data_IF_693334359460
#
_entry.id   IF_693334359460
#
_cell.length_a   1.000
_cell.length_b   1.000
_cell.length_c   1.000
_cell.angle_alpha   90.00
_cell.angle_beta   90.00
_cell.angle_gamma   90.00
#
_symmetry.space_group_name_H-M   'P 1'
#
loop_
_entity.id
_entity.type
_entity.pdbx_description
1 polymer ?
#
# COMPACT_ATOMS: atom_id res chain seq x y z
N UNK A 1 21.92 23.25 3.48
CA UNK A 1 20.02 23.55 4.12
C UNK A 1 19.37 22.13 3.34
N UNK A 2 19.01 20.85 4.00
CA UNK A 2 17.72 20.29 3.58
C UNK A 2 16.66 20.94 3.25
N UNK A 3 16.25 22.18 3.27
CA UNK A 3 15.17 22.41 3.84
C UNK A 3 14.51 22.63 5.20
N UNK A 4 15.32 21.74 5.96
CA UNK A 4 14.56 21.81 7.61
C UNK A 4 14.59 22.99 8.17
N UNK A 5 13.05 23.01 8.59
CA UNK A 5 12.79 24.31 9.77
C UNK A 5 13.87 24.62 10.69
N UNK A 6 14.00 25.83 11.36
CA UNK A 6 14.99 26.42 12.78
C UNK A 6 13.68 25.84 13.74
N UNK A 7 14.58 25.16 14.54
CA UNK A 7 14.44 24.34 15.97
C UNK A 7 13.86 25.62 16.97
N UNK A 8 12.81 25.58 17.96
CA UNK A 8 12.66 26.68 18.91
C UNK A 8 12.63 26.30 20.15
N UNK A 9 13.17 26.51 21.44
CA UNK A 9 13.06 25.87 22.18
C UNK A 9 11.97 27.13 23.45
N UNK A 10 11.47 26.57 24.53
CA UNK A 10 10.18 27.50 25.61
C UNK A 10 10.92 28.66 25.55
N UNK A 11 12.49 28.96 25.74
CA UNK A 11 13.52 30.45 26.28
C UNK A 11 13.34 30.78 24.67
N UNK A 12 12.52 30.27 23.80
CA UNK A 12 12.37 31.50 22.09
C UNK A 12 14.13 31.58 22.30
N UNK A 13 15.23 30.65 21.83
CA UNK A 13 16.19 30.47 21.57
C UNK A 13 16.08 29.53 20.24
N UNK A 14 16.57 29.88 18.96
CA UNK A 14 16.59 29.23 17.83
C UNK A 14 17.52 28.58 17.62
N UNK A 15 17.57 27.67 16.76
CA UNK A 15 18.35 26.14 16.93
C UNK A 15 18.57 25.95 15.44
N UNK A 16 19.71 25.68 14.88
CA UNK A 16 20.18 25.50 13.76
C UNK A 16 21.53 24.62 13.22
N UNK A 17 21.57 24.35 11.79
CA UNK A 17 22.66 23.48 11.82
C UNK A 17 22.92 24.43 10.23
N UNK A 18 24.53 24.84 10.40
CA UNK A 18 25.04 25.55 8.96
C UNK A 18 25.79 24.22 8.25
N UNK A 19 26.00 24.91 6.69
CA UNK A 19 26.82 23.95 5.84
C UNK A 19 28.23 24.58 5.62
N UNK A 20 29.16 23.98 4.59
CA UNK A 20 30.04 24.81 4.56
C UNK A 20 30.03 26.22 4.40
N UNK A 21 30.96 26.86 4.59
CA UNK A 21 31.45 28.24 4.83
C UNK A 21 33.02 28.83 5.58
N UNK A 22 32.81 30.34 5.79
CA UNK A 22 34.02 30.59 6.48
C UNK A 22 33.75 30.12 8.11
N UNK A 23 34.63 29.58 8.83
CA UNK A 23 34.59 29.08 9.93
C UNK A 23 35.90 30.04 10.84
N UNK A 24 35.32 31.08 11.67
CA UNK A 24 35.73 32.13 12.36
C UNK A 24 35.64 32.02 14.04
N UNK A 25 34.65 31.83 14.22
CA UNK A 25 33.47 30.96 15.74
C UNK A 25 35.27 31.09 16.73
N UNK A 26 36.22 30.57 16.31
CA UNK A 26 36.96 29.80 17.16
C UNK A 26 37.95 30.40 17.48
N UNK A 27 38.12 32.04 16.57
CA UNK A 27 39.35 32.83 16.14
C UNK A 27 38.61 34.71 17.17
N UNK A 28 37.90 35.11 16.11
CA UNK A 28 37.23 36.24 16.15
C UNK A 28 35.63 36.11 16.12
N UNK A 29 35.28 35.56 15.92
CA UNK A 29 33.17 35.49 15.88
C UNK A 29 32.89 35.80 14.59
N UNK A 30 31.91 35.29 14.00
CA UNK A 30 31.25 35.63 12.81
C UNK A 30 31.19 35.03 11.90
N UNK A 31 31.34 33.65 11.70
CA UNK A 31 31.03 32.88 10.65
C UNK A 31 31.50 31.59 11.31
N UNK A 32 29.95 30.70 11.15
CA UNK A 32 30.07 28.98 12.15
C UNK A 32 29.94 28.42 10.87
N UNK A 33 30.56 28.09 9.84
CA UNK A 33 30.54 26.97 9.11
C UNK A 33 30.59 25.60 9.59
N UNK A 34 29.89 24.29 9.36
CA UNK A 34 29.15 23.39 9.58
C UNK A 34 29.44 23.13 11.12
N UNK A 35 28.10 23.75 11.77
CA UNK A 35 28.15 24.04 13.09
C UNK A 35 26.63 23.85 13.23
N UNK A 36 26.17 23.51 14.28
CA UNK A 36 24.80 23.62 15.70
C UNK A 36 25.09 24.98 16.07
N UNK A 37 24.16 25.61 15.73
CA UNK A 37 24.34 27.27 16.15
C UNK A 37 22.60 27.78 17.28
N UNK A 38 22.87 28.49 18.23
CA UNK A 38 21.84 28.41 18.80
C UNK A 38 22.30 30.43 18.83
N UNK A 39 21.06 30.72 18.42
CA UNK A 39 20.46 31.96 18.26
C UNK A 39 19.25 32.46 19.77
N UNK A 40 19.95 33.44 20.66
CA UNK A 40 19.03 34.32 21.01
C UNK A 40 18.20 35.07 20.70
N UNK A 41 16.98 35.43 21.08
CA UNK A 41 16.13 36.85 20.66
C UNK A 41 16.18 37.70 22.31
N UNK A 42 16.73 37.40 23.29
CA UNK A 42 16.48 38.23 24.46
C UNK A 42 16.89 39.65 24.61
N UNK A 43 17.69 40.01 23.75
CA UNK A 43 18.35 41.55 23.58
C UNK A 43 17.95 42.03 22.43
N UNK A 44 18.40 40.87 20.88
CA UNK A 44 18.86 41.19 20.03
C UNK A 44 18.95 40.07 18.96
N UNK A 45 18.43 39.68 17.71
CA UNK A 45 18.93 38.18 17.65
C UNK A 45 20.57 38.08 17.31
N UNK A 46 20.93 37.19 18.14
CA UNK A 46 22.62 37.27 18.00
C UNK A 46 22.94 35.64 18.11
N UNK A 47 24.07 35.27 18.11
CA UNK A 47 24.79 33.87 18.48
C UNK A 47 24.98 33.76 20.04
N UNK A 48 24.35 32.98 20.65
CA UNK A 48 24.26 32.51 22.10
C UNK A 48 25.22 31.62 21.97
N UNK A 49 25.71 30.37 21.51
CA UNK A 49 26.38 29.37 21.76
C UNK A 49 26.39 28.67 20.15
N UNK A 50 27.59 27.97 20.74
CA UNK A 50 27.44 27.22 19.03
C UNK A 50 28.09 26.07 19.34
N UNK A 51 28.02 24.63 18.57
CA UNK A 51 29.17 23.44 18.47
C UNK A 51 29.50 23.24 17.17
N UNK A 52 31.12 22.98 16.65
CA UNK A 52 31.07 23.03 15.48
C UNK A 52 32.34 21.78 15.66
N UNK A 53 31.82 20.32 14.81
CA UNK A 53 32.79 19.36 15.20
C UNK A 53 34.25 19.50 14.83
N UNK A 54 35.19 18.61 15.81
CA UNK A 54 36.55 18.84 15.48
C UNK A 54 37.14 18.87 14.34
N UNK A 55 37.17 18.10 13.46
CA UNK A 55 37.14 18.06 11.92
C UNK A 55 36.48 19.14 11.14
N UNK A 56 35.92 19.74 11.44
CA UNK A 56 35.17 20.99 10.96
C UNK A 56 35.91 21.12 9.26
N UNK A 57 37.47 21.54 9.47
CA UNK A 57 38.19 21.88 8.31
C UNK A 57 38.24 20.70 6.97
N UNK A 58 38.21 19.68 7.52
CA UNK A 58 38.07 18.35 6.75
C UNK A 58 36.65 18.00 6.00
N UNK A 59 35.98 18.39 6.45
CA UNK A 59 34.35 18.14 6.32
C UNK A 59 34.51 19.21 5.03
N UNK A 60 34.55 20.65 5.42
CA UNK A 60 34.65 21.75 4.33
C UNK A 60 35.30 21.46 3.03
N UNK A 61 36.27 21.00 3.04
CA UNK A 61 37.56 20.49 1.49
C UNK A 61 37.06 19.39 1.17
N UNK A 62 35.82 18.23 1.84
CA UNK A 62 35.80 17.48 1.38
C UNK A 62 34.16 17.58 0.94
N UNK A 63 33.10 18.72 1.00
CA UNK A 63 31.77 18.47 0.41
C UNK A 63 30.89 17.86 1.94
N UNK A 64 31.22 17.76 3.38
CA UNK A 64 30.42 17.22 4.19
C UNK A 64 29.55 17.90 4.83
N UNK A 65 29.09 18.56 4.52
CA UNK A 65 27.95 19.63 5.29
C UNK A 65 27.38 19.15 6.36
N UNK A 66 27.57 19.71 7.61
CA UNK A 66 26.61 19.06 8.80
C UNK A 66 25.40 19.79 8.59
N UNK A 67 25.40 21.07 7.96
CA UNK A 67 23.86 21.43 7.73
C UNK A 67 23.48 21.00 6.25
N UNK A 68 23.52 19.83 5.84
CA UNK A 68 22.68 19.17 4.96
C UNK A 68 21.71 18.46 5.86
N UNK A 69 21.82 17.84 6.91
CA UNK A 69 20.51 18.07 8.03
C UNK A 69 19.81 19.04 8.61
N UNK A 70 18.89 18.52 9.01
CA UNK A 70 18.55 19.37 10.04
C UNK A 70 17.95 18.68 11.73
N UNK A 71 18.62 19.68 12.53
CA UNK A 71 18.58 19.46 13.86
C UNK A 71 17.09 19.13 14.52
N UNK A 72 16.92 18.30 15.46
CA UNK A 72 15.56 18.21 16.37
C UNK A 72 16.13 18.52 17.64
N UNK A 73 15.01 19.66 18.40
CA UNK A 73 15.10 19.42 19.79
C UNK A 73 14.20 18.03 20.61
N UNK A 74 15.03 17.66 21.56
CA UNK A 74 14.82 16.55 22.09
C UNK A 74 13.82 16.64 23.52
N UNK A 75 12.87 15.68 23.73
CA UNK A 75 12.05 16.35 25.12
C UNK A 75 13.19 15.69 26.26
N UNK A 76 13.22 16.74 27.28
CA UNK A 76 14.25 16.26 28.36
C UNK A 76 13.95 15.18 29.05
N UNK A 77 12.77 14.28 28.72
CA UNK A 77 12.84 13.43 29.71
C UNK A 77 13.67 12.13 28.78
N UNK A 78 14.32 12.74 27.67
CA UNK A 78 15.78 11.78 27.54
C UNK A 78 17.38 11.80 27.51
N UNK A 79 16.88 13.28 28.41
CA UNK A 79 17.97 13.44 29.30
C UNK A 79 18.42 12.97 30.39
N UNK A 80 19.91 13.50 30.63
CA UNK A 80 20.62 13.41 32.28
C UNK A 80 20.18 14.52 33.03
N UNK A 81 20.54 13.78 34.67
CA UNK A 81 20.94 15.15 35.65
C UNK A 81 22.06 15.77 34.83
N UNK A 82 22.94 15.46 34.30
CA UNK A 82 23.94 16.27 33.78
C UNK A 82 23.89 17.29 32.27
N UNK A 83 22.91 16.11 31.77
CA UNK A 83 22.80 17.06 30.22
C UNK A 83 21.20 16.78 30.24
N UNK A 84 20.49 17.56 30.87
CA UNK A 84 18.60 17.68 30.83
C UNK A 84 18.33 18.60 29.45
N UNK A 85 18.88 18.71 28.73
CA UNK A 85 18.78 19.49 27.29
C UNK A 85 19.13 19.08 26.37
N UNK A 86 18.53 18.22 25.59
CA UNK A 86 19.41 17.91 24.07
C UNK A 86 19.05 18.35 22.87
N UNK A 87 19.80 18.32 21.97
CA UNK A 87 19.44 18.64 20.74
C UNK A 87 20.19 17.59 19.92
N UNK A 88 20.07 16.78 18.51
CA UNK A 88 19.98 15.66 18.05
C UNK A 88 20.31 16.33 16.46
N UNK A 89 21.35 16.00 15.68
CA UNK A 89 21.52 15.74 14.20
C UNK A 89 22.78 15.31 13.56
N UNK A 90 22.77 15.39 12.43
CA UNK A 90 23.53 14.75 11.36
C UNK A 90 23.87 14.92 9.76
N UNK A 91 24.81 15.10 9.53
CA UNK A 91 25.30 15.82 7.89
C UNK A 91 25.47 14.43 7.09
N UNK A 92 25.82 15.54 6.26
CA UNK A 92 26.39 14.56 4.44
C UNK A 92 27.74 13.50 5.09
N UNK A 93 28.17 13.46 6.17
CA UNK A 93 29.27 13.05 6.97
C UNK A 93 28.69 11.73 7.40
N UNK A 94 26.98 11.31 8.08
CA UNK A 94 26.58 10.70 8.34
C UNK A 94 27.08 10.30 9.83
N UNK A 95 27.63 10.96 10.59
CA UNK A 95 28.18 11.17 12.06
C UNK A 95 26.29 11.89 12.72
N UNK A 96 26.13 11.02 13.47
CA UNK A 96 25.25 11.71 14.95
C UNK A 96 26.14 12.65 15.77
N UNK A 97 25.23 13.54 15.85
CA UNK A 97 25.61 14.24 17.30
C UNK A 97 24.76 14.65 17.98
N UNK A 98 25.19 14.29 19.19
CA UNK A 98 24.39 14.93 20.33
C UNK A 98 24.87 15.90 21.13
N UNK A 99 23.84 17.06 21.19
CA UNK A 99 24.74 18.05 21.82
C UNK A 99 23.49 18.98 23.52
N UNK A 100 24.39 19.56 24.13
CA UNK A 100 23.64 19.72 25.76
C UNK A 100 23.28 21.24 24.96
N UNK A 101 22.35 21.72 25.06
CA UNK A 101 21.82 22.87 24.75
C UNK A 101 22.00 23.97 25.87
N UNK A 102 22.30 23.29 27.10
CA UNK A 102 22.78 24.40 27.90
C UNK A 102 24.42 24.77 28.03
N UNK A 103 25.17 24.16 26.92
CA UNK A 103 26.60 23.86 27.20
C UNK A 103 26.71 23.11 25.60
N UNK A 104 26.59 24.14 24.56
CA UNK A 104 27.03 22.99 23.28
C UNK A 104 28.77 22.89 22.90
N UNK A 105 29.41 23.09 23.86
CA UNK A 105 30.97 22.55 24.06
C UNK A 105 31.80 23.43 23.15
N UNK A 106 31.79 24.26 22.37
CA UNK A 106 31.93 25.04 20.81
C UNK A 106 33.37 24.26 20.07
N UNK A 107 33.72 24.44 19.57
CA UNK A 107 34.97 24.18 18.45
C UNK A 107 36.05 23.78 19.67
N UNK A 108 36.53 22.12 19.45
CA UNK A 108 38.33 22.42 19.56
C UNK A 108 38.88 21.40 18.45
N UNK A 109 39.94 21.84 18.24
CA UNK A 109 40.64 21.16 17.48
C UNK A 109 41.10 19.69 17.32
N UNK A 110 41.18 19.23 18.76
CA UNK A 110 41.30 18.07 19.41
C UNK A 110 40.08 17.33 19.36
N UNK A 111 38.77 17.63 19.63
CA UNK A 111 37.61 16.64 20.12
C UNK A 111 36.30 17.36 20.35
N UNK A 112 35.46 16.69 20.06
CA UNK A 112 34.13 17.04 20.33
C UNK A 112 33.78 16.95 21.94
N UNK A 113 33.66 18.38 22.47
CA UNK A 113 33.31 18.49 23.56
C UNK A 113 31.49 18.68 24.13
N UNK A 114 31.00 17.51 23.35
CA UNK A 114 29.55 17.18 22.93
C UNK A 114 29.24 16.24 24.07
N UNK A 115 27.78 16.02 24.37
CA UNK A 115 27.43 14.65 25.43
C UNK A 115 27.64 13.62 24.31
N UNK A 116 27.61 13.38 23.02
CA UNK A 116 27.99 12.01 22.27
C UNK A 116 28.16 12.61 20.62
N UNK A 117 29.19 11.86 19.82
CA UNK A 117 29.57 11.78 18.57
C UNK A 117 29.15 10.17 18.23
N UNK A 118 28.37 9.87 16.98
CA UNK A 118 28.47 7.95 16.66
C UNK A 118 29.21 8.39 15.01
N UNK A 119 30.05 8.23 15.05
CA UNK A 119 30.81 7.96 13.64
C UNK A 119 30.22 7.05 12.75
N UNK A 120 29.47 7.28 11.28
CA UNK A 120 29.74 6.36 10.25
C UNK A 120 28.41 5.42 11.03
N UNK A 121 27.53 5.89 12.01
CA UNK A 121 26.39 4.85 12.46
C UNK A 121 24.98 5.24 11.63
N UNK A 122 25.35 6.19 10.46
CA UNK A 122 24.11 6.11 9.49
C UNK A 122 25.03 6.47 8.48
N UNK A 123 24.54 6.29 6.86
CA UNK A 123 25.42 7.59 6.28
C UNK A 123 24.96 8.56 5.57
N UNK A 124 25.57 10.01 5.07
CA UNK A 124 24.63 10.86 5.08
C UNK A 124 23.49 11.26 4.45
N UNK A 125 23.16 12.29 4.96
CA UNK A 125 21.85 12.91 5.26
C UNK A 125 21.30 14.21 4.96
N UNK A 126 20.24 14.29 3.95
CA UNK A 126 19.90 15.42 3.41
C UNK A 126 18.29 16.17 3.89
N UNK A 127 18.19 15.84 5.18
CA UNK A 127 16.83 15.91 5.95
C UNK A 127 17.10 15.78 7.84
N UNK A 128 15.71 15.70 8.44
CA UNK A 128 16.16 15.69 9.81
C UNK A 128 15.97 14.23 10.06
N UNK A 129 15.87 14.02 11.76
CA UNK A 129 15.48 12.38 12.15
C UNK A 129 14.05 13.04 12.81
N UNK A 130 13.44 11.74 12.50
CA UNK A 130 12.10 11.85 13.23
C UNK A 130 12.42 11.29 15.05
N UNK A 131 11.70 11.82 15.78
CA UNK A 131 11.50 10.96 17.12
C UNK A 131 10.30 10.65 17.94
N UNK A 132 10.33 9.04 18.27
CA UNK A 132 9.40 8.76 18.88
C UNK A 132 9.60 7.92 20.14
N UNK A 133 9.00 7.83 21.46
CA UNK A 133 8.76 7.18 22.25
C UNK A 133 10.69 6.68 22.93
N UNK A 134 11.52 7.38 22.75
CA UNK A 134 12.87 7.49 22.66
C UNK A 134 13.48 6.61 21.45
N UNK A 135 12.91 6.74 20.82
CA UNK A 135 13.64 6.29 19.25
C UNK A 135 13.83 7.12 18.39
N UNK A 136 15.12 7.58 18.40
CA UNK A 136 15.31 8.16 16.47
C UNK A 136 15.82 7.92 15.17
N UNK A 137 14.65 7.98 14.09
CA UNK A 137 14.81 7.70 13.54
C UNK A 137 15.66 8.05 12.11
N UNK A 138 16.44 7.70 11.85
CA UNK A 138 17.68 8.20 10.43
C UNK A 138 17.44 7.47 9.04
N UNK A 139 16.76 8.26 7.84
CA UNK A 139 17.44 7.36 6.32
C UNK A 139 18.15 7.84 5.45
N UNK A 140 19.75 7.55 5.77
CA UNK A 140 20.81 8.14 4.91
C UNK A 140 20.64 7.68 3.85
N UNK A 141 21.51 8.70 2.68
CA UNK A 141 21.69 8.18 1.13
C UNK A 141 22.19 6.66 0.86
N UNK A 142 21.91 5.89 0.24
CA UNK A 142 22.48 5.01 0.07
C UNK A 142 22.25 3.76 1.39
N UNK A 143 21.28 3.94 2.47
CA UNK A 143 21.46 3.16 3.80
C UNK A 143 19.84 2.91 3.69
N UNK A 144 19.40 2.28 5.08
CA UNK A 144 18.30 2.47 5.07
C UNK A 144 17.42 2.35 6.47
N UNK A 145 16.09 2.65 6.33
CA UNK A 145 15.57 3.16 7.94
C UNK A 145 16.25 2.39 8.93
N UNK A 146 16.56 3.60 9.77
CA UNK A 146 17.46 2.73 11.43
C UNK A 146 16.77 3.96 12.33
N UNK A 147 16.59 2.61 13.37
CA UNK A 147 15.84 3.23 14.65
C UNK A 147 16.93 3.08 15.84
N UNK A 148 17.04 4.22 16.44
CA UNK A 148 18.54 4.46 17.56
C UNK A 148 17.82 4.70 19.11
N UNK A 149 17.84 3.70 19.69
CA UNK A 149 17.24 3.85 21.30
C UNK A 149 18.02 5.50 21.71
N UNK A 150 17.64 6.34 22.52
CA UNK A 150 17.92 6.76 23.18
C UNK A 150 17.21 7.19 24.67
N UNK A 151 18.41 7.35 25.83
CA UNK A 151 17.87 7.38 26.94
C UNK A 151 19.17 7.62 27.97
N UNK A 152 18.47 8.27 28.88
CA UNK A 152 20.33 9.17 30.21
C UNK A 152 20.78 9.80 29.28
N UNK A 153 20.39 10.42 28.35
CA UNK A 153 21.34 11.11 27.31
C UNK A 153 22.49 10.62 26.68
N UNK A 154 21.94 9.28 26.27
CA UNK A 154 22.50 8.75 25.46
C UNK A 154 22.16 7.77 24.37
N UNK A 155 22.50 8.04 23.11
CA UNK A 155 22.46 6.96 22.25
C UNK A 155 23.00 6.03 21.69
N UNK A 156 22.09 4.56 21.97
CA UNK A 156 22.88 3.54 21.72
C UNK A 156 23.44 3.74 20.38
N UNK A 157 24.62 3.04 19.99
CA UNK A 157 25.47 2.98 18.73
C UNK A 157 25.32 1.87 18.47
N UNK A 158 24.36 1.11 18.63
CA UNK A 158 23.41 0.01 17.02
C UNK A 158 22.27 0.31 17.16
N UNK A 159 21.83 0.60 15.95
CA UNK A 159 20.29 0.55 15.10
C UNK A 159 19.23 -0.74 16.70
N UNK A 160 18.54 -0.29 17.37
CA UNK A 160 17.56 -1.36 17.67
C UNK A 160 16.63 -1.70 17.14
N UNK A 161 16.35 -1.20 15.59
CA UNK A 161 15.51 -1.62 14.59
C UNK A 161 16.00 -0.82 12.93
N UNK A 162 15.83 -1.92 11.69
CA UNK A 162 15.85 -1.32 10.35
C UNK A 162 15.38 -2.05 9.28
N UNK A 163 14.85 -0.89 8.68
CA UNK A 163 14.38 -1.69 7.87
C UNK A 163 15.09 -2.29 6.66
N UNK A 164 14.79 -2.71 5.50
CA UNK A 164 15.38 -3.88 4.27
C UNK A 164 15.47 -2.93 3.07
N UNK A 165 14.99 -1.97 2.70
CA UNK A 165 14.80 -1.15 1.66
C UNK A 165 15.71 -0.07 1.76
N UNK A 166 16.80 -0.16 0.39
CA UNK A 166 17.58 0.90 0.52
C UNK A 166 17.46 2.18 -0.58
N UNK A 167 17.18 3.25 -0.01
CA UNK A 167 17.01 4.67 -0.59
C UNK A 167 18.21 5.51 -1.73
N UNK A 168 18.09 5.60 -2.82
CA UNK A 168 19.84 6.12 -3.28
C UNK A 168 19.57 7.30 -3.87
N UNK A 169 18.45 7.96 -3.76
CA UNK A 169 18.29 9.40 -3.72
C UNK A 169 18.82 10.13 -2.82
N UNK A 170 17.88 11.79 -2.40
CA UNK A 170 18.06 12.20 -1.52
C UNK A 170 16.92 13.18 -0.70
N UNK A 171 17.16 13.34 0.19
CA UNK A 171 15.78 14.35 0.59
C UNK A 171 14.94 13.70 1.88
N UNK A 172 15.31 12.83 2.45
CA UNK A 172 14.42 11.45 3.19
C UNK A 172 14.32 12.10 4.92
N UNK A 173 13.12 12.78 4.54
CA UNK A 173 12.62 13.28 6.34
C UNK A 173 11.95 12.18 6.99
N UNK A 174 11.96 11.37 7.71
CA UNK A 174 10.58 10.33 8.26
C UNK A 174 9.76 10.81 9.05
N UNK A 175 8.49 10.65 9.10
CA UNK A 175 7.61 11.41 9.73
C UNK A 175 6.55 10.43 10.71
N UNK A 176 6.35 9.93 11.78
CA UNK A 176 5.45 9.40 12.71
C UNK A 176 4.03 9.84 13.14
N UNK A 177 3.52 8.45 12.96
CA UNK A 177 2.20 8.81 12.87
C UNK A 177 1.76 7.67 14.18
N UNK A 178 1.06 8.01 15.19
CA UNK A 178 1.03 6.83 16.63
C UNK A 178 -0.54 7.18 16.91
N UNK A 179 -1.00 6.01 17.59
CA UNK A 179 -2.48 6.26 18.95
C UNK A 179 -1.31 6.64 19.71
N UNK A 180 -1.69 7.58 20.83
CA UNK A 180 -0.74 8.10 21.87
C UNK A 180 1.05 7.24 21.80
N UNK A 181 1.19 6.43 22.39
CA UNK A 181 2.45 5.61 22.26
C UNK A 181 2.37 3.86 21.31
N UNK A 182 1.20 3.61 21.35
CA UNK A 182 1.25 2.40 20.12
C UNK A 182 0.49 2.71 18.92
N UNK A 183 0.79 1.46 18.46
CA UNK A 183 0.27 1.62 16.57
C UNK A 183 1.22 2.89 15.90
N UNK A 184 2.32 2.95 16.52
CA UNK A 184 2.98 3.87 15.38
C UNK A 184 3.81 3.29 14.17
N UNK A 185 3.18 4.10 13.41
CA UNK A 185 3.84 3.86 11.59
C UNK A 185 4.96 5.20 12.17
N UNK A 186 6.29 4.40 11.41
CA UNK A 186 7.40 5.63 10.43
C UNK A 186 6.77 5.44 9.28
N UNK A 187 6.71 6.75 8.25
CA UNK A 187 6.35 7.24 7.00
C UNK A 187 7.90 7.73 6.44
N UNK A 188 8.01 7.18 5.35
CA UNK A 188 9.19 7.81 4.41
C UNK A 188 8.96 7.73 3.11
N UNK A 189 9.55 9.15 2.32
CA UNK A 189 8.94 8.69 0.81
C UNK A 189 10.54 8.32 0.00
N UNK A 190 10.29 7.44 -0.57
CA UNK A 190 10.92 6.97 -1.44
C UNK A 190 11.10 8.00 -2.46
N UNK A 191 12.58 8.80 -3.03
CA UNK A 191 12.42 10.02 -4.11
C UNK A 191 13.61 9.23 -4.88
N UNK A 192 13.94 7.96 -4.82
CA UNK A 192 14.69 7.29 -6.01
C UNK A 192 14.32 7.57 -7.69
N UNK A 193 13.00 7.51 -7.94
CA UNK A 193 12.17 8.08 -9.20
C UNK A 193 12.62 9.56 -9.30
N UNK A 194 13.13 10.36 -9.20
CA UNK A 194 13.08 11.61 -9.49
C UNK A 194 14.26 11.52 -10.51
N UNK A 195 15.29 11.00 -10.61
CA UNK A 195 16.27 11.29 -12.00
C UNK A 195 15.45 10.77 -13.44
N UNK A 196 14.52 9.37 -13.47
CA UNK A 196 14.08 8.49 -14.24
C UNK A 196 12.66 9.78 -14.53
N UNK A 197 12.18 10.52 -13.69
CA UNK A 197 10.90 11.46 -13.87
C UNK A 197 9.73 10.46 -13.41
N UNK A 198 10.09 9.36 -12.74
CA UNK A 198 9.40 8.36 -12.23
C UNK A 198 8.23 8.61 -10.91
N UNK A 199 7.66 7.89 -10.33
CA UNK A 199 6.73 8.46 -9.40
C UNK A 199 7.72 7.93 -7.87
N UNK A 200 7.42 8.98 -6.61
CA UNK A 200 8.26 8.24 -5.53
C UNK A 200 7.43 7.11 -5.12
N UNK A 201 7.93 6.67 -3.97
CA UNK A 201 7.11 5.39 -3.26
C UNK A 201 6.80 5.82 -1.77
N UNK A 202 5.76 5.78 -1.63
CA UNK A 202 5.60 6.09 -0.19
C UNK A 202 5.54 4.69 0.46
N UNK A 203 6.53 4.60 1.89
CA UNK A 203 6.73 3.43 2.94
C UNK A 203 6.04 3.52 3.80
N UNK A 204 5.78 2.97 4.40
CA UNK A 204 5.01 2.92 5.95
C UNK A 204 5.67 1.52 6.74
N UNK A 205 6.39 1.78 7.69
CA UNK A 205 7.11 0.70 8.71
C UNK A 205 6.27 0.83 9.93
N UNK A 206 6.47 -0.57 10.72
CA UNK A 206 6.83 -0.33 12.32
C UNK A 206 7.12 0.08 12.56
N UNK A 207 7.09 1.36 13.75
CA UNK A 207 7.60 2.42 13.89
C UNK A 207 8.88 1.73 15.37
N UNK A 208 8.05 0.33 15.64
CA UNK A 208 8.64 -0.10 16.76
C UNK A 208 9.81 -1.11 16.20
N UNK A 209 9.19 -1.50 14.76
CA UNK A 209 9.92 -2.79 14.53
C UNK A 209 9.92 -2.81 13.05
N UNK A 210 10.48 -1.81 12.57
CA UNK A 210 11.28 -1.51 11.28
C UNK A 210 11.24 -2.55 10.14
N UNK A 211 11.84 -4.17 10.50
CA UNK A 211 11.74 -5.07 9.43
C UNK A 211 10.48 -5.35 9.34
N UNK A 212 9.41 -5.14 9.74
CA UNK A 212 7.94 -4.99 9.11
C UNK A 212 7.81 -3.74 8.56
N UNK A 213 7.55 -3.80 7.11
CA UNK A 213 7.05 -2.93 6.30
C UNK A 213 5.53 -3.15 5.95
N UNK A 214 4.29 -2.14 6.40
CA UNK A 214 3.14 -2.23 6.81
C UNK A 214 2.55 -1.95 5.49
N UNK A 215 3.19 -1.04 4.58
CA UNK A 215 2.46 -0.83 3.26
C UNK A 215 3.96 -0.02 2.55
N UNK A 216 3.43 -0.56 1.64
CA UNK A 216 4.81 0.67 0.18
C UNK A 216 3.50 0.95 -1.34
N UNK A 217 3.57 2.24 -1.72
CA UNK A 217 2.64 2.92 -2.61
C UNK A 217 2.71 2.24 -3.54
N UNK A 218 4.29 1.42 -4.02
CA UNK A 218 4.48 0.59 -5.48
C UNK A 218 3.47 -0.97 -5.45
N UNK A 219 2.90 -1.44 -4.47
CA UNK A 219 2.25 -2.01 -3.84
C UNK A 219 1.11 -2.59 -5.25
N UNK A 220 0.60 -0.66 -5.63
CA UNK A 220 -0.64 -1.22 -6.11
C UNK A 220 -0.93 0.41 -6.91
N UNK A 221 0.46 1.10 -8.02
CA UNK A 221 0.54 1.71 -8.51
C UNK A 221 -0.59 2.47 -9.31
N UNK A 222 -1.30 1.95 -9.46
CA UNK A 222 -2.55 2.25 -10.44
C UNK A 222 -3.35 3.36 -9.47
N UNK A 223 -3.56 2.88 -8.47
CA UNK A 223 -4.64 3.39 -7.01
C UNK A 223 -3.42 4.57 -6.61
N UNK A 224 -2.45 3.95 -5.85
CA UNK A 224 -1.34 4.62 -4.50
C UNK A 224 -0.25 5.15 -5.11
N UNK A 225 -0.36 5.76 -6.63
CA UNK A 225 0.49 6.73 -7.49
C UNK A 225 0.87 7.99 -6.71
N UNK A 226 2.11 8.20 -6.19
CA UNK A 226 2.54 9.07 -4.85
C UNK A 226 2.40 10.94 -5.82
N UNK A 227 2.77 10.31 -7.42
CA UNK A 227 3.24 11.39 -8.63
C UNK A 227 4.57 11.18 -8.47
N UNK A 228 5.28 11.67 -9.85
CA UNK A 228 6.57 12.62 -10.05
C UNK A 228 7.52 12.82 -8.76
N UNK A 229 8.49 11.97 -8.67
CA UNK A 229 8.97 11.68 -7.56
C UNK A 229 9.42 13.44 -7.55
N UNK A 230 9.74 14.11 -5.80
CA UNK A 230 10.40 15.19 -5.71
C UNK A 230 11.23 15.00 -4.27
N UNK A 231 12.55 15.54 -4.70
CA UNK A 231 13.98 15.64 -3.67
C UNK A 231 12.80 16.52 -2.19
N UNK A 232 13.59 16.05 -1.48
CA UNK A 232 13.24 16.45 -0.11
C UNK A 232 11.78 17.09 0.46
N UNK A 233 11.10 16.14 0.01
CA UNK A 233 9.76 15.52 0.25
C UNK A 233 9.40 15.04 1.66
N UNK A 234 8.40 15.51 2.94
CA UNK A 234 8.09 15.26 4.35
C UNK A 234 6.81 14.41 3.71
N UNK A 235 6.55 13.49 4.21
CA UNK A 235 4.85 12.70 4.13
C UNK A 235 4.42 13.57 5.61
N UNK A 236 3.52 14.15 5.42
CA UNK A 236 3.17 14.84 6.06
C UNK A 236 1.63 14.23 7.25
N UNK A 237 1.30 13.38 7.92
CA UNK A 237 0.80 13.20 8.77
C UNK A 237 -0.51 13.96 9.25
N UNK A 238 -1.94 13.98 9.27
CA UNK A 238 -3.16 14.66 9.49
C UNK A 238 -4.46 14.28 9.48
N UNK A 239 -5.14 14.38 10.32
CA UNK A 239 -6.71 14.02 10.54
C UNK A 239 -6.62 12.39 9.67
N UNK A 240 -5.79 11.29 10.08
CA UNK A 240 -5.97 9.93 9.68
C UNK A 240 -5.24 9.47 8.67
N UNK A 241 -4.81 10.27 7.74
CA UNK A 241 -4.27 10.88 6.11
C UNK A 241 -2.86 11.15 6.24
N UNK A 242 -2.45 10.57 5.01
CA UNK A 242 -0.73 11.19 5.38
C UNK A 242 -0.99 11.72 3.42
N UNK A 243 -0.57 12.99 3.43
CA UNK A 243 -0.04 13.72 2.26
C UNK A 243 1.04 13.58 1.91
N UNK A 244 1.26 13.53 0.30
CA UNK A 244 2.28 13.17 -0.25
C UNK A 244 3.01 14.11 -1.40
N UNK A 245 3.71 15.01 -1.50
CA UNK A 245 4.04 15.62 -2.79
C UNK A 245 4.57 14.85 -4.00
N UNK A 246 3.98 15.02 -5.15
CA UNK A 246 4.75 14.71 -6.39
C UNK A 246 4.86 16.34 -6.65
N UNK A 247 5.70 16.03 -8.26
CA UNK A 247 5.58 17.38 -8.81
C UNK A 247 4.38 17.58 -9.58
N UNK A 248 4.16 18.78 -9.16
CA UNK A 248 2.80 19.63 -9.68
C UNK A 248 1.31 19.18 -8.82
N UNK A 249 1.69 17.70 -8.16
CA UNK A 249 0.53 16.70 -7.18
C UNK A 249 0.51 17.11 -5.79
N UNK A 250 -0.79 16.79 -5.37
CA UNK A 250 -0.69 16.07 -4.04
C UNK A 250 -1.78 15.06 -3.88
N UNK A 251 -0.68 13.62 -3.08
CA UNK A 251 -1.62 12.61 -3.17
C UNK A 251 -1.73 12.15 -1.94
N UNK A 252 -3.13 11.88 -1.68
CA UNK A 252 -3.30 11.91 -0.39
C UNK A 252 -3.97 10.35 -0.13
N UNK A 253 -3.06 9.89 0.63
CA UNK A 253 -3.21 8.09 1.56
C UNK A 253 -4.05 8.36 2.36
N UNK A 254 -4.93 6.61 2.89
CA UNK A 254 -5.74 6.78 3.95
C UNK A 254 -5.86 5.47 4.37
N UNK A 255 -6.83 4.79 4.50
CA UNK A 255 -7.22 3.52 5.03
C UNK A 255 -8.11 3.88 4.01
N UNK A 256 -8.15 2.46 3.43
CA UNK A 256 -9.22 1.79 2.73
C UNK A 256 -10.73 1.27 3.30
N UNK A 257 -11.54 1.99 3.71
CA UNK A 257 -12.66 1.37 4.11
C UNK A 257 -13.41 0.59 2.83
N UNK A 258 -13.48 -0.74 2.95
CA UNK A 258 -13.57 -1.59 2.07
C UNK A 258 -15.03 -2.32 2.32
N UNK A 259 -16.26 -2.54 1.37
CA UNK A 259 -17.34 -3.16 1.60
C UNK A 259 -17.28 -4.30 1.33
N UNK A 260 -17.75 -5.74 1.68
CA UNK A 260 -17.73 -7.15 1.10
C UNK A 260 -18.44 -7.30 -0.16
N UNK A 261 -17.85 -8.50 -1.14
CA UNK A 261 -18.54 -8.56 -2.16
C UNK A 261 -19.45 -9.20 -2.09
N UNK A 262 -21.20 -8.83 -2.54
CA UNK A 262 -22.17 -9.31 -2.18
C UNK A 262 -21.77 -11.21 -2.67
N UNK A 263 -22.91 -11.97 -2.14
CA UNK A 263 -23.00 -13.55 -2.50
C UNK A 263 -24.08 -13.56 -3.27
N UNK A 264 -23.77 -14.37 -4.54
CA UNK A 264 -25.29 -14.43 -4.93
C UNK A 264 -25.66 -15.88 -4.90
N UNK A 265 -26.56 -16.80 -4.50
CA UNK A 265 -27.33 -17.85 -3.89
C UNK A 265 -28.42 -18.14 -4.89
N UNK A 266 -28.53 -19.30 -5.87
CA UNK A 266 -27.50 -19.97 -6.24
C UNK A 266 -26.66 -18.74 -7.18
N UNK A 267 -24.90 -19.52 -7.03
CA UNK A 267 -24.34 -18.91 -7.57
C UNK A 267 -23.69 -18.98 -9.20
N UNK A 268 -24.96 -19.23 -9.56
CA UNK A 268 -25.22 -19.61 -11.37
C UNK A 268 -25.74 -21.10 -11.88
N UNK A 269 -25.09 -21.08 -12.74
CA UNK A 269 -25.14 -22.68 -13.74
C UNK A 269 -26.57 -22.78 -14.50
N UNK A 270 -26.61 -24.00 -14.94
CA UNK A 270 -28.03 -24.31 -15.48
C UNK A 270 -28.85 -25.39 -14.75
N UNK A 271 -30.19 -24.38 -14.85
CA UNK A 271 -31.10 -24.67 -14.01
C UNK A 271 -32.62 -25.32 -15.15
N UNK A 272 -33.06 -26.56 -14.91
CA UNK A 272 -34.07 -27.05 -15.90
C UNK A 272 -34.72 -26.44 -15.40
N UNK A 273 -35.26 -25.87 -15.10
CA UNK A 273 -36.89 -24.86 -14.14
C UNK A 273 -36.80 -23.63 -14.99
N UNK A 274 -37.81 -23.59 -15.64
CA UNK A 274 -38.38 -22.07 -15.95
C UNK A 274 -38.64 -21.14 -14.35
N UNK A 275 -37.56 -20.88 -13.44
CA UNK A 275 -37.63 -19.77 -12.45
C UNK A 275 -36.47 -20.54 -11.66
N UNK A 276 -35.35 -19.41 -11.20
CA UNK A 276 -34.94 -19.25 -10.10
C UNK A 276 -34.71 -18.54 -9.46
N UNK A 277 -35.03 -18.67 -7.79
CA UNK A 277 -35.27 -17.75 -6.85
C UNK A 277 -33.58 -17.31 -6.27
N UNK A 278 -33.56 -16.43 -6.58
CA UNK A 278 -32.04 -15.69 -6.14
C UNK A 278 -32.17 -14.77 -5.02
N UNK A 279 -31.25 -15.32 -4.04
CA UNK A 279 -31.15 -14.67 -2.62
C UNK A 279 -29.24 -13.73 -3.27
N UNK A 280 -29.08 -12.06 -2.58
CA UNK A 280 -28.30 -11.69 -2.43
C UNK A 280 -28.18 -11.53 -1.18
N UNK A 281 -26.48 -11.51 -0.18
CA UNK A 281 -26.06 -11.04 1.28
C UNK A 281 -25.04 -10.48 0.69
N UNK A 282 -24.67 -9.44 1.86
CA UNK A 282 -23.65 -8.72 2.13
C UNK A 282 -22.87 -8.58 3.50
N UNK A 283 -22.15 -9.03 3.80
CA UNK A 283 -21.13 -9.10 5.28
C UNK A 283 -21.18 -7.72 5.93
N UNK A 284 -21.08 -6.35 5.07
CA UNK A 284 -20.84 -5.12 5.73
C UNK A 284 -22.46 -5.00 6.25
N UNK A 285 -22.59 -4.25 7.77
CA UNK A 285 -23.53 -3.81 8.02
C UNK A 285 -23.65 -2.70 7.59
N UNK A 286 -25.01 -2.28 7.11
CA UNK A 286 -25.32 -0.77 6.85
C UNK A 286 -25.44 -0.67 5.37
N UNK A 287 -24.57 -1.72 4.41
CA UNK A 287 -24.20 -1.32 2.92
C UNK A 287 -25.67 -1.76 2.50
N UNK A 288 -25.81 -1.31 1.46
CA UNK A 288 -26.99 -1.24 0.65
C UNK A 288 -26.59 -2.12 -0.90
N UNK A 289 -27.20 -3.40 -1.38
CA UNK A 289 -26.91 -3.72 -2.38
C UNK A 289 -27.27 -3.81 -3.36
N UNK A 290 -27.19 -3.07 -4.76
CA UNK A 290 -28.16 -3.26 -6.04
C UNK A 290 -27.52 -4.02 -6.97
N UNK A 291 -28.79 -4.86 -7.95
CA UNK A 291 -27.96 -5.15 -8.66
C UNK A 291 -28.76 -5.34 -10.18
N UNK A 292 -28.11 -6.58 -11.13
CA UNK A 292 -28.82 -5.65 -12.75
C UNK A 292 -28.82 -7.10 -13.37
N UNK A 293 -29.56 -7.03 -14.35
CA UNK A 293 -30.12 -8.49 -14.85
C UNK A 293 -29.40 -8.99 -16.71
N UNK A 294 -29.28 -8.02 -16.96
CA UNK A 294 -29.21 -7.26 -18.17
C UNK A 294 -27.63 -7.54 -18.46
N UNK A 295 -26.42 -7.96 -17.99
CA UNK A 295 -25.09 -7.77 -17.99
C UNK A 295 -24.60 -5.96 -17.71
N UNK A 296 -25.65 -5.31 -17.05
CA UNK A 296 -24.45 -4.27 -17.38
C UNK A 296 -24.36 -3.61 -15.89
N UNK A 297 -22.88 -2.94 -15.43
CA UNK A 297 -22.34 -2.95 -14.43
C UNK A 297 -23.51 -2.16 -13.12
N UNK A 298 -23.96 -2.63 -12.09
CA UNK A 298 -25.02 -2.51 -10.79
C UNK A 298 -24.35 -0.92 -10.59
N UNK A 299 -25.33 0.01 -10.09
CA UNK A 299 -25.04 1.53 -9.85
C UNK A 299 -25.84 1.98 -8.71
N UNK A 300 -25.76 2.86 -8.04
CA UNK A 300 -26.94 3.46 -7.01
C UNK A 300 -28.27 3.59 -7.80
N UNK A 301 -28.61 3.84 -9.20
CA UNK A 301 -29.16 3.77 -9.65
C UNK A 301 -29.72 2.53 -10.28
N UNK A 302 -29.59 1.66 -10.14
CA UNK A 302 -29.90 -0.07 -10.19
C UNK A 302 -31.26 -0.28 -9.51
N UNK A 303 -31.67 -1.47 -9.79
CA UNK A 303 -32.82 -1.99 -8.36
C UNK A 303 -31.90 -2.54 -7.23
N UNK A 304 -32.57 -1.79 -6.57
CA UNK A 304 -31.94 -2.32 -4.84
C UNK A 304 -32.55 -3.86 -4.34
N UNK A 305 -31.77 -4.38 -4.00
CA UNK A 305 -32.41 -6.15 -3.07
C UNK A 305 -32.40 -5.53 -1.82
N UNK A 306 -33.91 -5.84 -1.58
CA UNK A 306 -34.74 -5.98 -0.55
C UNK A 306 -35.18 -7.20 -0.06
N UNK A 307 -35.37 -7.84 -1.34
CA UNK A 307 -35.64 -9.33 -0.64
C UNK A 307 -35.18 -10.23 -2.07
N UNK A 308 -35.40 -11.44 -1.96
CA UNK A 308 -35.02 -12.42 -3.17
C UNK A 308 -35.77 -12.27 -3.74
N UNK A 309 -35.20 -12.47 -5.30
CA UNK A 309 -36.35 -12.11 -6.51
C UNK A 309 -35.77 -13.35 -7.40
N UNK A 310 -36.90 -13.72 -8.40
CA UNK A 310 -37.06 -14.44 -9.70
C UNK A 310 -36.19 -14.18 -10.86
N UNK A 311 -35.40 -15.19 -10.93
CA UNK A 311 -34.78 -15.01 -12.36
C UNK A 311 -36.09 -16.34 -13.49
N UNK A 312 -36.68 -15.74 -14.18
CA UNK A 312 -37.65 -16.47 -15.60
C UNK A 312 -37.12 -16.67 -16.88
N UNK A 313 -35.63 -15.90 -17.41
CA UNK A 313 -35.04 -15.81 -18.41
C UNK A 313 -33.68 -16.64 -18.05
N UNK A 314 -33.17 -16.87 -19.27
CA UNK A 314 -31.24 -16.62 -19.27
C UNK A 314 -31.24 -15.37 -18.75
N UNK A 315 -30.02 -15.30 -18.10
CA UNK A 315 -29.43 -13.69 -17.33
C UNK A 315 -28.58 -13.95 -16.96
N UNK A 316 -27.30 -13.04 -16.76
CA UNK A 316 -26.47 -12.58 -15.74
C UNK A 316 -27.10 -11.85 -14.38
N UNK A 317 -26.96 -12.35 -13.84
CA UNK A 317 -26.75 -11.72 -11.95
C UNK A 317 -25.81 -10.94 -11.64
N UNK A 318 -25.52 -9.54 -11.69
CA UNK A 318 -24.48 -8.66 -11.28
C UNK A 318 -25.58 -8.17 -10.04
N UNK A 319 -24.14 -8.24 -8.52
CA UNK A 319 -24.53 -7.16 -7.63
C UNK A 319 -23.40 -6.87 -7.35
N UNK A 320 -23.69 -5.58 -6.70
CA UNK A 320 -22.62 -4.13 -6.08
C UNK A 320 -23.29 -3.80 -5.00
N UNK A 321 -22.44 -3.62 -3.63
CA UNK A 321 -22.79 -3.22 -2.93
C UNK A 321 -22.27 -1.36 -2.29
N UNK A 322 -23.05 -0.70 -1.88
CA UNK A 322 -22.75 0.91 -2.03
C UNK A 322 -22.77 1.12 -0.42
N UNK A 323 -22.32 2.07 0.13
CA UNK A 323 -22.27 2.55 1.88
C UNK A 323 -21.16 3.94 1.66
N UNK A 324 -21.59 4.86 2.38
CA UNK A 324 -21.17 6.29 2.35
C UNK A 324 -19.79 5.97 3.27
N UNK A 325 -19.10 6.93 2.28
CA UNK A 325 -17.61 7.11 2.73
C UNK A 325 -16.82 5.75 2.87
N UNK A 326 -17.40 4.84 2.32
CA UNK A 326 -16.50 3.49 1.50
C UNK A 326 -16.02 3.37 0.48
N UNK A 327 -15.43 2.68 -0.41
CA UNK A 327 -15.52 2.35 -1.60
C UNK A 327 -16.39 1.04 -1.92
N UNK A 328 -16.84 1.23 -3.33
CA UNK A 328 -18.14 0.33 -3.95
C UNK A 328 -17.46 -0.99 -3.31
N UNK A 329 -18.31 -1.97 -3.32
CA UNK A 329 -17.78 -3.78 -3.38
C UNK A 329 -17.02 -3.76 -4.31
N UNK A 330 -16.16 -4.82 -4.75
CA UNK A 330 -16.34 -5.52 -6.48
C UNK A 330 -17.47 -5.83 -6.70
N UNK A 331 -17.74 -6.20 -8.16
CA UNK A 331 -18.50 -7.07 -8.69
C UNK A 331 -19.39 -8.54 -8.81
N UNK A 332 -20.29 -8.72 -7.65
CA UNK A 332 -20.47 -10.31 -7.49
C UNK A 332 -21.25 -10.26 -9.36
N UNK A 333 -20.56 -11.78 -9.93
CA UNK A 333 -21.48 -11.96 -11.24
C UNK A 333 -21.93 -13.08 -11.42
N UNK A 334 -22.91 -13.83 -11.36
CA UNK A 334 -23.72 -15.42 -11.70
C UNK A 334 -24.07 -15.10 -13.09
N UNK A 335 -24.25 -16.38 -13.87
CA UNK A 335 -24.91 -16.66 -15.10
C UNK A 335 -25.87 -17.52 -14.64
N UNK A 336 -27.25 -17.38 -14.84
CA UNK A 336 -28.23 -18.44 -14.97
C UNK A 336 -28.83 -19.18 -15.78
N UNK A 337 -28.31 -19.82 -16.59
CA UNK A 337 -29.05 -20.53 -18.10
C UNK A 337 -30.53 -21.31 -17.57
N UNK A 338 -31.72 -20.99 -18.13
CA UNK A 338 -32.73 -21.48 -17.44
C UNK A 338 -33.30 -22.81 -19.03
N UNK A 339 -33.62 -23.41 -18.74
CA UNK A 339 -34.51 -24.17 -19.61
C UNK A 339 -34.92 -25.73 -19.44
N UNK A 340 -35.39 -26.07 -20.59
CA UNK A 340 -35.78 -27.67 -20.07
C UNK A 340 -35.07 -28.64 -20.12
N UNK A 341 -35.05 -29.63 -19.14
CA UNK A 341 -34.21 -30.71 -19.01
C UNK A 341 -34.08 -31.70 -20.65
N UNK A 342 -32.95 -32.21 -20.92
CA UNK A 342 -32.57 -32.54 -22.32
C UNK A 342 -33.28 -33.77 -22.15
N UNK A 343 -33.99 -34.00 -23.37
CA UNK A 343 -35.32 -34.96 -23.65
C UNK A 343 -35.63 -35.46 -25.63
N UNK A 344 -35.63 -36.65 -25.77
CA UNK A 344 -35.50 -37.31 -27.09
C UNK A 344 -37.27 -37.12 -26.96
N UNK A 345 -37.72 -36.53 -27.99
CA UNK A 345 -38.98 -36.15 -28.69
C UNK A 345 -39.48 -37.19 -28.88
N UNK A 346 -38.62 -37.93 -30.40
CA UNK A 346 -39.19 -39.10 -31.46
C UNK A 346 -37.92 -39.51 -31.77
N UNK A 347 -38.51 -41.05 -32.01
CA UNK A 347 -37.28 -41.56 -32.70
C UNK A 347 -38.19 -42.03 -34.05
N UNK A 348 -37.00 -41.83 -35.17
CA UNK A 348 -37.05 -42.36 -36.67
C UNK A 348 -36.34 -43.85 -37.34
N UNK A 349 -37.20 -43.95 -37.79
CA UNK A 349 -36.02 -45.05 -38.66
C UNK A 349 -36.46 -44.37 -40.10
N UNK A 350 -34.98 -43.95 -40.39
CA UNK A 350 -34.91 -43.54 -41.87
C UNK A 350 -34.80 -44.74 -43.07
N UNK A 351 -35.24 -44.70 -44.18
CA UNK A 351 -35.10 -45.15 -45.65
C UNK A 351 -33.39 -45.88 -45.68
N UNK A 352 -32.37 -45.25 -45.11
CA UNK A 352 -30.70 -45.59 -45.14
C UNK A 352 -31.20 -46.61 -44.30
N UNK A 353 -32.00 -47.35 -43.22
CA UNK A 353 -32.23 -47.59 -41.81
C UNK A 353 -31.38 -47.00 -40.77
N UNK A 354 -30.49 -46.17 -40.90
CA UNK A 354 -30.22 -45.49 -39.58
C UNK A 354 -31.31 -45.04 -38.52
N UNK A 355 -31.08 -44.70 -36.91
CA UNK A 355 -31.99 -44.35 -36.37
C UNK A 355 -32.07 -42.81 -36.43
N UNK A 356 -32.90 -42.33 -36.29
CA UNK A 356 -32.69 -40.67 -36.26
C UNK A 356 -33.82 -39.88 -34.74
N UNK A 357 -32.98 -39.51 -34.29
CA UNK A 357 -33.49 -38.61 -32.77
C UNK A 357 -33.60 -37.29 -32.80
N UNK A 358 -34.95 -36.86 -32.91
CA UNK A 358 -35.06 -35.89 -32.42
C UNK A 358 -35.30 -35.35 -31.08
N UNK A 359 -33.91 -34.19 -30.68
CA UNK A 359 -33.68 -33.84 -29.54
C UNK A 359 -34.43 -32.60 -28.62
N UNK A 360 -34.71 -32.15 -27.42
CA UNK A 360 -34.70 -30.52 -27.49
C UNK A 360 -34.10 -30.90 -25.97
N UNK A 361 -33.40 -29.72 -26.15
CA UNK A 361 -32.41 -29.25 -24.89
C UNK A 361 -32.20 -27.37 -25.00
N UNK A 362 -31.35 -27.10 -24.14
CA UNK A 362 -30.75 -25.84 -23.65
C UNK A 362 -29.89 -25.86 -25.15
N UNK A 363 -30.38 -24.49 -25.96
CA UNK A 363 -28.97 -24.36 -27.24
C UNK A 363 -27.94 -23.49 -26.92
N UNK A 364 -26.76 -23.94 -27.33
CA UNK A 364 -25.33 -23.61 -26.72
C UNK A 364 -24.52 -24.56 -25.50
N UNK A 365 -24.96 -25.75 -25.32
CA UNK A 365 -25.19 -26.41 -23.94
C UNK A 365 -24.75 -28.06 -25.29
N UNK A 366 -23.85 -28.48 -24.43
CA UNK A 366 -23.65 -29.62 -25.35
C UNK A 366 -23.55 -30.92 -24.71
N UNK A 367 -24.30 -31.93 -25.90
CA UNK A 367 -25.15 -33.09 -25.19
C UNK A 367 -24.30 -34.29 -25.52
N UNK A 368 -24.34 -35.67 -25.02
CA UNK A 368 -24.18 -36.66 -25.97
C UNK A 368 -25.01 -37.65 -25.63
N UNK A 369 -25.69 -38.21 -26.85
CA UNK A 369 -26.11 -39.55 -27.49
C UNK A 369 -25.45 -40.60 -26.91
N UNK A 370 -26.08 -41.54 -25.88
CA UNK A 370 -25.67 -42.65 -25.66
C UNK A 370 -26.52 -43.76 -25.69
N UNK A 371 -26.36 -44.97 -26.78
CA UNK A 371 -27.20 -46.20 -26.64
C UNK A 371 -26.54 -47.33 -25.66
N UNK A 372 -27.52 -48.33 -25.45
CA UNK A 372 -27.38 -49.17 -24.97
C UNK A 372 -27.91 -50.79 -25.43
N UNK A 373 -27.47 -51.73 -25.48
CA UNK A 373 -28.58 -53.50 -25.99
C UNK A 373 -29.02 -53.83 -24.39
N UNK A 374 -28.42 -53.30 -23.22
CA UNK A 374 -29.37 -53.77 -21.99
C UNK A 374 -29.21 -52.76 -21.16
N UNK A 375 -29.86 -51.95 -21.20
CA UNK A 375 -29.87 -50.52 -20.22
C UNK A 375 -28.78 -50.46 -18.99
N UNK A 376 -28.02 -51.14 -19.17
CA UNK A 376 -26.75 -51.32 -18.30
C UNK A 376 -25.23 -50.65 -18.54
N UNK A 377 -25.07 -51.04 -19.39
CA UNK A 377 -23.51 -50.52 -20.16
C UNK A 377 -24.47 -49.37 -21.78
N UNK A 378 -23.81 -48.57 -21.33
CA UNK A 378 -23.78 -47.45 -22.18
C UNK A 378 -22.54 -46.90 -23.00
N UNK A 379 -22.75 -46.61 -24.28
CA UNK A 379 -21.88 -46.24 -25.19
C UNK A 379 -22.75 -45.01 -25.66
N UNK A 380 -21.25 -43.88 -25.46
CA UNK A 380 -20.93 -42.98 -26.56
C UNK A 380 -21.21 -42.79 -28.01
N UNK A 381 -22.32 -42.49 -28.72
CA UNK A 381 -22.53 -42.40 -29.97
C UNK A 381 -21.70 -41.68 -31.03
N UNK A 382 -22.37 -40.22 -29.97
CA UNK A 382 -22.20 -38.78 -30.44
C UNK A 382 -22.38 -37.66 -29.02
N UNK A 383 -21.22 -36.47 -29.57
CA UNK A 383 -21.23 -35.41 -28.59
C UNK A 383 -21.34 -34.25 -29.71
N UNK A 384 -22.50 -33.81 -28.85
CA UNK A 384 -22.62 -32.24 -30.24
C UNK A 384 -23.06 -31.46 -29.30
N UNK A 385 -22.89 -29.62 -29.58
CA UNK A 385 -23.49 -28.44 -29.35
C UNK A 385 -24.51 -28.47 -29.99
N UNK A 386 -26.01 -28.23 -28.76
CA UNK A 386 -27.09 -27.94 -30.22
C UNK A 386 -27.23 -26.46 -30.27
N UNK A 387 -27.29 -26.07 -31.81
CA UNK A 387 -27.70 -24.78 -32.00
C UNK A 387 -28.86 -24.05 -31.96
N UNK A 388 -29.91 -24.98 -31.65
CA UNK A 388 -30.83 -24.39 -31.07
C UNK A 388 -31.65 -25.31 -29.94
N UNK A 389 -33.03 -24.88 -29.38
CA UNK A 389 -33.72 -25.59 -28.59
C UNK A 389 -34.53 -27.22 -29.27
N UNK A 390 -33.88 -27.27 -30.39
CA UNK A 390 -34.36 -28.81 -30.88
C UNK A 390 -33.35 -28.73 -31.57
N UNK A 391 -32.72 -29.94 -31.96
CA UNK A 391 -31.67 -30.70 -32.59
C UNK A 391 -32.25 -32.07 -33.40
N UNK A 392 -31.31 -32.46 -34.23
CA UNK A 392 -31.60 -34.21 -34.17
C UNK A 392 -29.64 -34.37 -34.14
N UNK A 393 -29.86 -36.07 -34.08
CA UNK A 393 -29.03 -36.90 -33.36
C UNK A 393 -28.96 -38.14 -34.24
N UNK A 394 -28.03 -39.21 -35.25
CA UNK A 394 -28.41 -39.74 -35.68
C UNK A 394 -27.41 -41.44 -35.06
N UNK A 395 -27.80 -42.38 -35.19
CA UNK A 395 -27.12 -43.58 -35.21
C UNK A 395 -27.64 -44.46 -36.22
N UNK A 396 -26.21 -44.10 -36.80
CA UNK A 396 -26.34 -44.63 -38.10
C UNK A 396 -25.91 -46.62 -38.53
N UNK A 397 -25.92 -46.42 -36.75
CA UNK A 397 -25.12 -48.51 -36.22
C UNK A 397 -25.96 -49.24 -36.25
N UNK A 398 -27.32 -48.50 -35.65
CA UNK A 398 -28.64 -48.93 -35.07
C UNK A 398 -28.76 -50.45 -36.07
N UNK A 399 -28.77 -50.60 -37.00
CA UNK A 399 -29.01 -51.87 -37.87
C UNK A 399 -28.31 -53.15 -37.76
N UNK A 400 -26.98 -52.72 -36.66
CA UNK A 400 -25.97 -53.78 -36.23
C UNK A 400 -26.66 -54.72 -34.72
N UNK A 401 -28.08 -54.00 -34.53
CA UNK A 401 -28.35 -54.81 -33.33
C UNK A 401 -30.43 -54.90 -33.11
N UNK A 402 -30.28 -55.86 -32.62
CA UNK A 402 -32.07 -55.83 -32.82
C UNK A 402 -32.61 -55.15 -31.94
N UNK A 403 -32.46 -54.76 -30.97
CA UNK A 403 -32.73 -53.89 -29.79
C UNK A 403 -31.31 -53.08 -29.78
N UNK A 404 -31.82 -51.71 -29.15
CA UNK A 404 -31.24 -50.49 -28.95
C UNK A 404 -32.17 -49.72 -28.42
N UNK A 405 -31.38 -49.25 -27.04
CA UNK A 405 -31.97 -47.56 -25.99
C UNK A 405 -30.96 -46.47 -26.03
N UNK A 406 -32.13 -45.65 -25.84
CA UNK A 406 -30.92 -44.50 -26.21
C UNK A 406 -31.24 -43.34 -25.02
N UNK A 407 -30.04 -42.81 -24.44
CA UNK A 407 -30.52 -41.55 -23.87
C UNK A 407 -29.73 -40.36 -24.02
N UNK A 408 -30.54 -39.37 -23.68
CA UNK A 408 -29.52 -38.00 -23.76
C UNK A 408 -29.08 -37.53 -22.86
N UNK A 409 -27.79 -36.94 -22.46
CA UNK A 409 -26.81 -36.06 -21.14
C UNK A 409 -26.78 -34.58 -21.81
N UNK A 410 -26.53 -33.81 -20.82
CA UNK A 410 -26.50 -32.76 -21.13
C UNK A 410 -24.73 -33.05 -20.51
N UNK A 411 -23.70 -32.33 -20.47
CA UNK A 411 -22.21 -32.34 -20.33
C UNK A 411 -21.93 -31.34 -19.56
N UNK A 412 -20.96 -31.05 -18.44
CA UNK A 412 -20.59 -30.19 -17.90
C UNK A 412 -19.56 -29.35 -18.69
#
# INVERSE_FOLDING_TARGET
MSGDGLCVDAANNLYLESGNGSFSAYTNGGDYGDSFVKLSSSNQLAVADYFAPSNQNSMALNDEDLGSGGPILLPDAVGSVAHPHLLVGAGKEGTIYLVDRDNMGQFNPTQNNIVQTLPGAIRGVWGSPAYFNNLLFYQGVGDVLKAFRITNAVIGTTPVSQSTTRFGGVGYTPSISANGTTSAIAWVDDTDGFSSNGPSVLHAYNATNLAQELYNSSQNLLRDNPGPAVKYAVPMVANGKVYVRGEYTLSVFGLINLIDTPVISPDGGVFFTNLVTVALSDGTAGATTHYTLDNTLPTTNSPLYDRPFVVTNTATVKARAFESGFNDSAVASASFILGSAPQVSSVTISSSHSVLLSCSGISGQRYVLQASVDLMNWIALSTNVAAANQFDLSDPTATNYSDRFYRLLELP
#
